data_IF_568304667087
#
_entry.id   IF_568304667087
#
_cell.length_a   1.000
_cell.length_b   1.000
_cell.length_c   1.000
_cell.angle_alpha   90.00
_cell.angle_beta   90.00
_cell.angle_gamma   90.00
#
_symmetry.space_group_name_H-M   'P 1'
#
loop_
_entity.id
_entity.type
_entity.pdbx_description
1 polymer ?
#
# COMPACT_ATOMS: atom_id res chain seq x y z
N UNK A 1 -3.94 -9.89 -11.91
CA UNK A 1 -3.13 -9.14 -10.59
C UNK A 1 -1.98 -9.83 -10.59
N UNK A 2 -0.60 -9.11 -10.37
CA UNK A 2 0.73 -9.62 -10.51
C UNK A 2 1.00 -9.99 -9.36
N UNK A 3 1.79 -11.12 -9.70
CA UNK A 3 2.02 -12.30 -8.31
C UNK A 3 3.67 -12.14 -8.23
N UNK A 4 4.90 -11.13 -7.93
CA UNK A 4 6.00 -10.87 -7.90
C UNK A 4 6.73 -11.86 -6.97
N UNK A 5 7.78 -12.50 -7.04
CA UNK A 5 8.44 -12.73 -5.74
C UNK A 5 9.27 -11.78 -5.18
N UNK A 6 8.63 -11.59 -3.60
CA UNK A 6 9.13 -10.64 -3.08
C UNK A 6 10.07 -10.25 -2.30
N UNK A 7 11.54 -11.80 -2.88
CA UNK A 7 12.23 -11.58 -2.36
C UNK A 7 13.49 -10.96 -3.26
N UNK A 8 12.91 -11.09 -4.55
CA UNK A 8 13.37 -10.52 -5.54
C UNK A 8 12.70 -8.89 -6.29
N UNK A 9 11.67 -8.46 -6.17
CA UNK A 9 10.87 -7.84 -6.52
C UNK A 9 11.89 -6.22 -5.97
N UNK A 10 11.88 -5.15 -6.98
CA UNK A 10 12.76 -4.24 -6.97
C UNK A 10 12.13 -2.96 -7.19
N UNK A 11 11.13 -3.23 -7.68
CA UNK A 11 10.09 -2.05 -8.27
C UNK A 11 9.06 -2.27 -7.44
N UNK A 12 8.48 -0.79 -7.18
CA UNK A 12 7.12 -0.72 -6.31
C UNK A 12 5.61 -0.93 -7.27
N UNK A 13 6.14 -0.68 -8.34
CA UNK A 13 4.79 -0.74 -9.80
C UNK A 13 4.94 -2.20 -10.17
N UNK A 14 6.00 -3.30 -9.68
CA UNK A 14 5.99 -4.60 -10.19
C UNK A 14 4.77 -5.46 -9.17
N UNK A 15 4.95 -4.37 -7.39
CA UNK A 15 3.87 -5.42 -6.68
C UNK A 15 2.13 -5.55 -7.09
N UNK A 16 1.50 -6.33 -6.41
CA UNK A 16 0.12 -6.95 -6.74
C UNK A 16 -0.69 -4.98 -6.30
N UNK A 17 -1.58 -4.83 -7.16
CA UNK A 17 -2.55 -4.29 -7.02
C UNK A 17 -1.66 -2.70 -7.24
N UNK A 18 -0.42 -2.54 -7.53
CA UNK A 18 0.39 -0.98 -7.57
C UNK A 18 0.36 -0.82 -8.95
N UNK A 19 -0.11 0.04 -9.60
CA UNK A 19 0.21 0.75 -11.09
C UNK A 19 1.41 1.72 -11.00
N UNK A 20 1.56 2.74 -11.24
CA UNK A 20 2.47 3.59 -11.76
C UNK A 20 1.89 4.79 -10.87
N UNK A 21 1.60 5.14 -10.82
CA UNK A 21 0.76 6.11 -9.88
C UNK A 21 1.12 5.91 -8.49
N UNK A 22 0.26 4.88 -8.00
CA UNK A 22 0.34 4.58 -6.56
C UNK A 22 2.21 4.40 -6.58
N UNK A 23 3.01 4.04 -7.27
CA UNK A 23 4.47 3.73 -7.09
C UNK A 23 4.82 4.98 -6.78
N UNK A 24 4.24 6.06 -7.45
CA UNK A 24 4.73 7.76 -7.28
C UNK A 24 4.24 7.95 -6.22
N UNK A 25 3.11 8.06 -5.32
CA UNK A 25 2.38 8.31 -4.50
C UNK A 25 3.16 7.73 -2.96
N UNK A 26 3.92 6.50 -3.24
CA UNK A 26 4.79 5.72 -2.62
C UNK A 26 5.96 6.18 -2.30
N UNK A 27 6.62 6.83 -3.45
CA UNK A 27 7.70 7.52 -3.85
C UNK A 27 7.94 8.97 -2.99
N UNK A 28 6.56 9.31 -2.88
CA UNK A 28 6.55 10.73 -2.35
C UNK A 28 6.24 10.70 -0.86
N UNK A 29 5.80 9.68 -0.15
CA UNK A 29 6.09 9.53 1.12
C UNK A 29 7.31 8.96 1.31
N UNK A 30 8.38 8.79 0.98
CA UNK A 30 9.82 8.19 0.93
C UNK A 30 9.81 6.65 0.58
N UNK A 31 8.67 6.11 0.66
CA UNK A 31 8.75 4.16 0.05
C UNK A 31 9.58 4.61 -1.45
N UNK A 32 10.45 4.09 -1.38
CA UNK A 32 11.40 3.90 -3.34
C UNK A 32 11.49 2.47 -3.44
N UNK A 33 11.50 1.71 -2.31
CA UNK A 33 11.79 0.30 -2.59
C UNK A 33 10.63 -0.88 -1.92
N UNK A 34 10.23 -1.75 -2.77
CA UNK A 34 9.35 -2.78 -1.79
C UNK A 34 9.73 -3.20 -0.52
N UNK A 35 10.93 -3.74 0.02
CA UNK A 35 11.00 -3.98 1.02
C UNK A 35 11.11 -2.65 2.32
N UNK A 36 11.09 -1.69 1.61
CA UNK A 36 10.61 -0.12 3.13
C UNK A 36 9.50 -0.53 3.56
N UNK A 37 8.20 -1.16 2.46
CA UNK A 37 6.26 -1.47 3.11
C UNK A 37 6.47 -2.15 4.56
N UNK A 38 7.84 -3.33 4.67
CA UNK A 38 7.44 -4.60 5.66
C UNK A 38 7.48 -3.36 7.09
N UNK A 39 6.76 -3.85 8.30
CA UNK A 39 6.39 -3.17 9.31
C UNK A 39 5.96 -1.85 8.94
N UNK A 40 5.00 -1.15 8.08
CA UNK A 40 5.22 -0.16 7.71
C UNK A 40 3.37 -0.34 8.10
N UNK A 41 2.55 0.67 8.94
CA UNK A 41 1.63 1.06 9.70
C UNK A 41 0.37 1.86 7.87
N UNK A 42 -0.19 0.82 6.86
CA UNK A 42 -0.73 1.90 6.35
C UNK A 42 -1.93 2.98 6.39
N UNK A 43 -2.48 3.03 7.61
CA UNK A 43 -3.10 3.91 7.71
C UNK A 43 -1.82 5.49 8.29
N UNK A 44 -0.56 5.15 8.50
CA UNK A 44 0.53 5.95 8.71
C UNK A 44 0.86 6.51 7.43
N UNK A 45 0.93 5.69 6.24
CA UNK A 45 1.09 5.39 4.99
C UNK A 45 0.24 6.79 4.46
N UNK A 46 -0.56 6.58 4.79
CA UNK A 46 -1.82 6.96 4.14
C UNK A 46 -2.13 8.58 4.42
N UNK A 47 -1.69 9.07 6.13
CA UNK A 47 -2.43 10.42 6.42
C UNK A 47 -0.72 10.83 5.89
N UNK A 48 0.32 10.00 5.86
CA UNK A 48 1.50 10.91 5.15
C UNK A 48 1.51 11.65 3.56
N UNK A 49 0.81 10.63 2.90
CA UNK A 49 0.33 10.82 1.40
C UNK A 49 -0.69 12.38 1.89
N UNK A 50 -1.18 12.13 2.13
CA UNK A 50 -2.61 13.48 2.94
C UNK A 50 -1.55 14.95 3.08
N UNK A 51 -1.14 14.58 4.02
CA UNK A 51 -0.26 15.47 4.74
C UNK A 51 1.57 16.07 3.21
N UNK A 52 1.22 15.28 2.72
CA UNK A 52 2.61 15.62 1.72
C UNK A 52 1.97 15.94 0.78
N UNK A 53 0.76 15.92 -0.01
CA UNK A 53 0.19 15.43 -0.93
C UNK A 53 -0.73 17.35 -0.99
N UNK A 54 -0.40 17.39 -0.05
CA UNK A 54 -2.23 18.66 0.76
C UNK A 54 -3.22 18.52 -0.07
N UNK A 55 -3.66 16.93 -0.26
CA UNK A 55 -5.21 16.71 -0.73
C UNK A 55 -5.89 15.44 0.38
N UNK A 56 -6.85 15.14 0.23
CA UNK A 56 -7.22 13.94 0.71
C UNK A 56 -7.61 13.40 0.08
N UNK A 57 -7.31 11.95 -0.38
CA UNK A 57 -7.13 10.80 -1.30
C UNK A 57 -8.48 10.13 -0.73
N UNK A 58 -8.86 8.90 -2.06
CA UNK A 58 -9.75 8.24 -1.70
C UNK A 58 -9.79 7.17 -0.51
N UNK A 59 -10.40 7.34 0.55
CA UNK A 59 -10.18 6.15 1.90
C UNK A 59 -9.40 5.00 1.01
N UNK A 60 -9.78 4.09 -0.36
CA UNK A 60 -9.92 3.03 -0.70
C UNK A 60 -7.97 2.70 -1.07
N UNK A 61 -7.50 3.73 -1.00
CA UNK A 61 -5.87 3.88 -0.55
C UNK A 61 -5.00 2.90 0.14
N UNK A 62 -5.77 3.39 1.37
CA UNK A 62 -5.43 2.49 2.37
C UNK A 62 -5.56 0.69 2.25
N UNK A 63 -6.80 0.25 1.67
CA UNK A 63 -7.27 -0.68 1.64
C UNK A 63 -5.85 -1.32 0.62
N UNK A 64 -5.26 -0.36 -0.70
CA UNK A 64 -4.00 -0.97 -1.38
C UNK A 64 -2.89 -0.88 -0.09
N UNK A 65 -2.62 -0.01 0.00
CA UNK A 65 -1.27 0.28 1.44
C UNK A 65 -1.62 -1.19 2.03
N UNK A 66 -2.80 -1.46 2.64
CA UNK A 66 -2.88 -2.81 3.59
C UNK A 66 -2.54 -4.04 3.13
N UNK A 67 -3.14 -4.24 1.62
CA UNK A 67 -2.66 -4.96 1.00
C UNK A 67 -1.37 -5.49 0.21
N UNK A 68 -0.17 -4.40 -0.03
CA UNK A 68 0.75 -4.57 -0.38
C UNK A 68 2.17 -4.77 0.75
N UNK A 69 1.57 -4.16 1.77
CA UNK A 69 1.95 -4.11 3.47
C UNK A 69 2.28 -5.59 3.66
N UNK A 70 1.03 -5.95 3.74
CA UNK A 70 0.48 -7.68 3.67
C UNK A 70 1.12 -8.44 3.09
N UNK A 71 1.25 -8.45 1.57
CA UNK A 71 2.22 -8.73 0.98
C UNK A 71 3.50 -8.82 1.18
N UNK A 72 4.21 -7.73 1.59
CA UNK A 72 5.46 -7.52 1.53
C UNK A 72 6.11 -8.42 3.18
N UNK A 73 5.24 -8.79 3.62
CA UNK A 73 4.95 -8.95 5.08
C UNK A 73 4.79 -10.79 5.41
N UNK A 74 4.78 -11.26 3.78
CA UNK A 74 5.08 -12.55 4.01
C UNK A 74 3.26 -13.26 3.67
N UNK A 75 2.59 -12.38 3.43
CA UNK A 75 1.01 -12.81 3.06
C UNK A 75 1.19 -13.17 1.37
N UNK A 76 -0.31 -13.86 1.40
CA UNK A 76 -0.57 -14.28 0.10
C UNK A 76 -1.02 -12.87 -0.66
N UNK A 77 -0.48 -12.02 -1.68
CA UNK A 77 -1.27 -11.23 -2.92
C UNK A 77 -2.64 -11.56 -2.96
N UNK A 78 -3.14 -10.74 -2.01
CA UNK A 78 -4.37 -10.61 -2.06
C UNK A 78 -5.29 -9.44 -2.87
N UNK A 79 -6.21 -9.32 -3.40
CA UNK A 79 -6.60 -7.92 -3.96
C UNK A 79 -7.05 -7.32 -3.05
N UNK A 80 -6.85 -5.92 -3.23
CA UNK A 80 -7.02 -4.73 -2.26
C UNK A 80 -8.02 -4.81 -1.37
N UNK A 81 -9.54 -4.62 -2.42
CA UNK A 81 -11.24 -4.83 -1.78
C UNK A 81 -10.86 -5.93 -0.71
N UNK A 82 -10.31 -7.08 -0.78
CA UNK A 82 -10.23 -7.91 0.55
C UNK A 82 -10.27 -7.16 2.10
N UNK A 83 -9.30 -5.66 2.00
CA UNK A 83 -9.26 -5.40 3.42
C UNK A 83 -10.00 -4.28 3.79
N UNK A 84 -11.23 -3.59 2.59
CA UNK A 84 -12.35 -2.51 2.66
C UNK A 84 -12.75 -3.14 4.31
N UNK A 85 -12.96 -4.04 4.62
CA UNK A 85 -13.98 -4.71 5.66
C UNK A 85 -13.40 -3.89 6.41
N UNK A 86 -12.06 -4.41 6.91
CA UNK A 86 -10.67 -3.93 8.02
C UNK A 86 -11.08 -2.48 7.75
N UNK A 87 -10.53 -1.84 7.24
CA UNK A 87 -10.30 -0.26 7.05
C UNK A 87 -11.72 0.29 7.55
N UNK A 88 -13.22 -0.54 6.77
CA UNK A 88 -14.37 0.09 7.57
C UNK A 88 -14.30 0.12 8.94
N UNK A 89 -14.20 -1.20 9.77
CA UNK A 89 -13.93 -1.08 11.21
C UNK A 89 -13.17 -0.25 12.22
N UNK A 90 -11.87 -0.43 10.92
CA UNK A 90 -10.97 0.63 11.30
C UNK A 90 -11.36 2.15 11.52
N UNK A 91 -12.57 3.14 10.50
CA UNK A 91 -13.08 4.14 10.58
C UNK A 91 -14.49 4.59 11.23
N UNK A 92 -14.91 3.56 11.46
CA UNK A 92 -16.41 3.85 12.03
C UNK A 92 -16.62 3.26 13.81
N UNK A 93 -15.38 2.77 14.08
CA UNK A 93 -14.72 2.62 15.58
C UNK A 93 -14.69 3.89 15.94
#
# INVERSE_FOLDING_TARGET
MKNPDRETVSRLDELPNIGKAMADNLQLIGIDHPKKLIGKEPFELYERLCTISGERHDPCVVDVFMSVVHFMEGGDPLPWWSFTDERKKHING
#
